data_IF_598101181208
#
_entry.id   IF_598101181208
#
_cell.length_a   1.000
_cell.length_b   1.000
_cell.length_c   1.000
_cell.angle_alpha   90.00
_cell.angle_beta   90.00
_cell.angle_gamma   90.00
#
_symmetry.space_group_name_H-M   'P 1'
#
loop_
_entity.id
_entity.type
_entity.pdbx_description
1 polymer ?
#
# COMPACT_ATOMS: atom_id res chain seq x y z
N UNK A 1 55.43 7.66 -13.73
CA UNK A 1 56.31 8.00 -12.44
C UNK A 1 55.47 7.63 -11.58
N UNK A 2 56.21 6.20 -10.62
CA UNK A 2 55.52 5.31 -9.37
C UNK A 2 56.04 6.76 -7.89
N UNK A 3 55.01 6.76 -6.91
CA UNK A 3 55.56 6.83 -5.89
C UNK A 3 54.41 6.44 -4.79
N UNK A 4 54.79 5.64 -4.03
CA UNK A 4 54.57 5.32 -2.82
C UNK A 4 55.08 6.17 -1.48
N UNK A 5 54.31 6.05 -0.27
CA UNK A 5 55.38 6.77 0.21
C UNK A 5 54.54 6.38 1.66
N UNK A 6 54.73 5.61 2.69
CA UNK A 6 55.16 4.99 3.59
C UNK A 6 54.73 5.94 5.06
N UNK A 7 54.45 5.64 6.14
CA UNK A 7 54.67 5.98 7.78
C UNK A 7 54.88 7.13 8.19
N UNK A 8 54.13 8.11 9.17
CA UNK A 8 54.52 7.61 10.74
C UNK A 8 53.79 8.67 11.70
N UNK A 9 53.12 8.11 12.75
CA UNK A 9 52.57 8.14 14.00
C UNK A 9 52.58 9.91 14.30
N UNK A 10 51.65 10.09 14.94
CA UNK A 10 51.49 11.14 16.73
C UNK A 10 50.75 12.54 16.32
N UNK A 11 50.22 13.08 16.77
CA UNK A 11 50.12 13.42 17.98
C UNK A 11 47.89 13.45 18.31
N UNK A 12 47.80 13.13 19.24
CA UNK A 12 46.61 12.81 19.87
C UNK A 12 46.09 14.17 20.05
N UNK A 13 44.99 14.35 19.56
CA UNK A 13 43.98 15.46 19.97
C UNK A 13 42.34 14.60 21.02
N UNK A 14 42.68 15.14 22.04
CA UNK A 14 41.56 14.25 23.06
C UNK A 14 40.39 14.74 23.06
N UNK A 15 39.76 14.86 22.13
CA UNK A 15 38.29 15.64 22.23
C UNK A 15 37.56 14.53 22.97
N UNK A 16 36.68 14.55 24.07
CA UNK A 16 35.52 13.82 24.86
C UNK A 16 34.95 12.65 23.93
N UNK A 17 34.98 11.69 23.39
CA UNK A 17 34.37 10.16 23.04
C UNK A 17 33.04 10.51 23.79
N UNK A 18 32.05 11.65 23.48
CA UNK A 18 30.57 10.98 23.44
C UNK A 18 30.26 9.50 22.91
N UNK A 19 30.55 8.61 23.84
CA UNK A 19 30.52 7.04 23.39
C UNK A 19 28.89 7.27 23.27
N UNK A 20 28.19 7.24 21.76
CA UNK A 20 27.01 6.63 21.64
C UNK A 20 26.96 5.03 21.25
N UNK A 21 26.20 4.39 22.37
CA UNK A 21 26.01 3.11 22.50
C UNK A 21 25.40 2.72 20.84
N UNK A 22 26.02 2.25 20.84
CA UNK A 22 26.07 1.36 19.26
C UNK A 22 24.81 1.27 18.69
N UNK A 23 24.12 1.81 17.82
CA UNK A 23 22.85 1.04 17.44
C UNK A 23 22.91 -0.35 16.75
N UNK A 24 21.78 -1.11 17.94
CA UNK A 24 21.96 -3.05 17.35
C UNK A 24 21.72 -2.32 15.39
N UNK A 25 22.79 -2.96 14.84
CA UNK A 25 22.88 -2.98 13.85
C UNK A 25 21.36 -3.91 13.13
N UNK A 26 19.96 -3.69 13.14
CA UNK A 26 18.93 -4.73 12.79
C UNK A 26 19.74 -5.19 11.74
N UNK A 27 19.49 -6.89 12.42
CA UNK A 27 19.65 -7.26 10.49
C UNK A 27 18.39 -7.30 10.01
N UNK A 28 18.48 -6.62 8.78
CA UNK A 28 17.62 -6.26 8.22
C UNK A 28 17.42 -8.00 7.16
N UNK A 29 16.12 -8.45 7.71
CA UNK A 29 15.84 -9.68 7.65
C UNK A 29 15.52 -9.57 5.61
N UNK A 30 16.05 -10.76 5.32
CA UNK A 30 16.22 -10.50 3.66
C UNK A 30 15.09 -11.10 3.89
N UNK A 31 13.83 -10.72 3.30
CA UNK A 31 12.78 -11.03 2.34
C UNK A 31 13.03 -12.17 1.81
N UNK A 32 12.77 -13.30 1.58
CA UNK A 32 12.82 -14.42 1.04
C UNK A 32 11.85 -13.89 -0.19
N UNK A 33 12.23 -14.01 -1.40
CA UNK A 33 11.09 -13.67 -2.40
C UNK A 33 10.28 -14.94 -2.73
N UNK A 34 11.15 -16.44 -1.71
CA UNK A 34 10.09 -17.14 -2.49
C UNK A 34 9.06 -17.78 -0.95
N UNK A 35 8.78 -17.03 0.01
CA UNK A 35 7.83 -17.23 0.77
C UNK A 35 6.63 -17.03 0.73
N UNK A 36 5.42 -17.71 0.64
CA UNK A 36 4.22 -17.57 0.30
C UNK A 36 3.73 -16.05 0.87
N UNK A 37 3.30 -15.26 0.30
CA UNK A 37 2.84 -14.12 0.59
C UNK A 37 1.43 -14.54 1.49
N UNK A 38 1.11 -13.07 2.10
CA UNK A 38 0.03 -13.78 2.69
C UNK A 38 -1.40 -13.68 2.03
N UNK A 39 -2.10 -14.44 2.34
CA UNK A 39 -3.28 -15.21 1.49
C UNK A 39 -4.18 -13.91 1.10
N UNK A 40 -3.96 -13.73 -0.13
CA UNK A 40 -4.72 -12.49 -1.35
C UNK A 40 -6.32 -12.34 -0.36
N UNK A 41 -6.86 -11.62 -0.52
CA UNK A 41 -8.77 -11.59 -0.12
C UNK A 41 -8.77 -12.40 -1.40
N UNK A 42 -9.99 -12.93 -0.20
CA UNK A 42 -11.03 -14.06 -0.91
C UNK A 42 -12.08 -13.47 -2.50
N UNK A 43 -12.60 -14.35 -3.07
CA UNK A 43 -13.24 -13.37 -4.46
C UNK A 43 -13.92 -12.56 -4.21
N UNK A 44 -14.11 -11.21 -5.14
CA UNK A 44 -15.26 -10.41 -4.64
C UNK A 44 -16.35 -10.91 -5.00
N UNK A 45 -17.27 -10.57 -3.89
CA UNK A 45 -18.64 -9.98 -4.37
C UNK A 45 -19.23 -9.31 -5.15
N UNK A 46 -19.74 -9.60 -6.51
CA UNK A 46 -19.60 -8.59 -7.35
C UNK A 46 -21.22 -8.29 -7.84
N UNK A 47 -21.98 -7.40 -6.99
CA UNK A 47 -23.63 -6.96 -7.30
C UNK A 47 -23.57 -5.90 -8.03
N UNK A 48 -24.78 -5.22 -8.23
CA UNK A 48 -25.46 -4.60 -8.75
C UNK A 48 -24.85 -3.15 -8.03
N UNK A 49 -24.78 -2.11 -8.64
CA UNK A 49 -24.06 -0.71 -8.01
C UNK A 49 -25.80 -0.01 -7.49
N UNK A 50 -25.90 0.15 -5.56
CA UNK A 50 -26.56 0.65 -5.38
C UNK A 50 -26.80 2.59 -5.57
N UNK A 51 -27.46 3.49 -5.02
CA UNK A 51 -27.62 4.59 -5.51
C UNK A 51 -26.77 4.78 -4.62
N UNK A 52 -25.95 6.18 -4.17
CA UNK A 52 -25.50 7.13 -3.76
C UNK A 52 -26.48 8.58 -3.03
N UNK A 53 -26.23 8.97 -1.63
CA UNK A 53 -27.56 9.76 -1.44
C UNK A 53 -27.51 10.67 -2.05
N UNK A 54 -28.90 11.10 -2.51
CA UNK A 54 -28.62 12.32 -3.23
C UNK A 54 -29.04 12.14 -4.58
N UNK A 55 -28.59 10.42 -5.32
CA UNK A 55 -27.76 10.13 -6.76
C UNK A 55 -28.88 9.10 -7.33
N UNK A 56 -28.55 8.87 -8.17
CA UNK A 56 -28.95 7.69 -9.04
C UNK A 56 -28.04 6.62 -8.49
N UNK A 57 -28.20 5.62 -9.09
CA UNK A 57 -27.50 4.22 -9.09
C UNK A 57 -26.87 4.03 -10.25
N UNK A 58 -25.47 4.20 -10.48
CA UNK A 58 -24.86 3.58 -12.02
C UNK A 58 -25.70 2.75 -13.03
N UNK A 59 -25.83 3.00 -14.24
CA UNK A 59 -26.13 2.78 -15.16
C UNK A 59 -25.86 0.96 -15.43
N UNK A 60 -26.95 -0.15 -16.02
CA UNK A 60 -26.87 -1.37 -15.55
C UNK A 60 -25.88 -2.42 -15.84
N UNK A 61 -24.89 -2.01 -16.39
CA UNK A 61 -23.53 -2.21 -17.11
C UNK A 61 -22.53 -2.52 -15.97
N UNK A 62 -22.66 -1.58 -14.93
CA UNK A 62 -21.58 -1.27 -13.55
C UNK A 62 -21.73 -2.43 -12.63
N UNK A 63 -20.75 -2.97 -12.28
CA UNK A 63 -20.60 -3.53 -10.89
C UNK A 63 -20.28 -3.04 -9.79
N UNK A 64 -20.56 -3.27 -8.61
CA UNK A 64 -19.62 -2.66 -7.33
C UNK A 64 -19.65 -4.08 -6.58
N UNK A 65 -18.69 -4.37 -5.73
CA UNK A 65 -18.43 -4.98 -4.46
C UNK A 65 -17.26 -3.78 -3.84
N UNK A 66 -17.15 -4.58 -2.54
CA UNK A 66 -15.96 -4.02 -1.40
C UNK A 66 -15.14 -5.39 -1.24
N UNK A 67 -14.02 -4.75 -1.26
CA UNK A 67 -12.42 -5.42 -1.22
C UNK A 67 -12.10 -4.66 0.11
N UNK A 68 -12.21 -5.90 1.49
CA UNK A 68 -11.72 -6.06 2.51
C UNK A 68 -10.29 -6.02 2.53
N UNK A 69 -9.15 -5.04 3.54
CA UNK A 69 -7.81 -5.09 3.30
C UNK A 69 -7.75 -4.90 4.74
N UNK A 70 -6.39 -5.20 5.27
CA UNK A 70 -5.95 -4.83 6.56
C UNK A 70 -5.47 -3.01 6.99
N UNK A 71 -5.92 -2.60 7.62
CA UNK A 71 -6.00 -1.41 7.85
C UNK A 71 -3.82 -1.10 7.94
N UNK A 72 -3.07 -2.26 8.80
CA UNK A 72 -2.26 -2.35 8.72
C UNK A 72 -1.44 -3.17 8.17
N UNK A 73 -0.62 -3.32 7.20
CA UNK A 73 -0.24 -4.65 6.14
C UNK A 73 0.68 -5.51 7.32
N UNK A 74 1.44 -4.52 7.99
CA UNK A 74 2.43 -5.50 8.94
C UNK A 74 1.85 -6.54 9.86
N UNK A 75 0.47 -5.87 10.15
CA UNK A 75 -0.50 -6.77 11.15
C UNK A 75 -1.36 -6.80 10.65
N UNK A 76 -1.51 -7.71 9.70
CA UNK A 76 -2.49 -8.24 8.30
C UNK A 76 -3.77 -8.93 9.06
N UNK A 77 -3.71 -9.39 10.33
CA UNK A 77 -4.86 -10.32 11.60
C UNK A 77 -5.54 -9.07 12.14
N UNK A 78 -4.67 -7.57 12.07
CA UNK A 78 -5.34 -6.97 13.05
C UNK A 78 -7.14 -6.24 12.31
N UNK A 79 -7.59 -4.61 12.63
CA UNK A 79 -7.99 -4.14 11.59
C UNK A 79 -8.18 -4.23 10.12
N UNK A 80 -9.63 -4.34 9.61
CA UNK A 80 -9.72 -4.36 8.65
C UNK A 80 -10.38 -3.03 7.91
N UNK A 81 -10.18 -2.22 6.70
CA UNK A 81 -11.22 -1.45 6.19
C UNK A 81 -11.39 -2.00 4.46
N UNK A 82 -12.76 -1.05 3.90
CA UNK A 82 -13.05 -1.73 2.76
C UNK A 82 -12.43 -0.67 2.08
N UNK A 83 -12.49 -1.39 0.62
CA UNK A 83 -12.15 -0.42 -0.43
C UNK A 83 -13.07 -0.80 -1.16
N UNK A 84 -13.96 0.57 -1.88
CA UNK A 84 -15.17 0.29 -2.81
C UNK A 84 -14.55 0.19 -3.99
N UNK A 85 -15.00 -0.81 -4.89
CA UNK A 85 -14.74 -1.05 -6.25
C UNK A 85 -15.84 -0.95 -7.48
N UNK A 86 -15.78 -0.17 -8.27
CA UNK A 86 -16.60 -0.20 -9.51
C UNK A 86 -15.93 -0.29 -10.65
N UNK A 87 -16.89 -1.73 -11.43
CA UNK A 87 -16.37 -2.34 -12.32
C UNK A 87 -17.26 -2.26 -13.42
N UNK A 88 -16.88 -1.84 -14.69
CA UNK A 88 -17.42 -2.08 -15.90
C UNK A 88 -17.33 -3.39 -16.82
N UNK A 89 -17.61 -4.02 -17.27
CA UNK A 89 -16.87 -5.44 -18.26
C UNK A 89 -17.06 -5.05 -19.44
N UNK A 90 -15.98 -5.67 -19.92
CA UNK A 90 -14.96 -5.40 -21.20
C UNK A 90 -16.29 -5.87 -22.10
N UNK A 91 -16.47 -4.94 -23.60
CA UNK A 91 -17.59 -5.06 -24.43
C UNK A 91 -17.15 -6.79 -25.19
N UNK A 92 -16.44 -6.63 -25.46
CA UNK A 92 -15.38 -7.97 -26.22
C UNK A 92 -14.66 -8.67 -25.10
N UNK A 93 -15.82 -9.54 -24.72
CA UNK A 93 -14.53 -10.55 -23.54
C UNK A 93 -14.16 -11.16 -24.24
N UNK A 94 -14.46 -11.96 -25.61
CA UNK A 94 -13.15 -12.80 -25.99
C UNK A 94 -12.05 -12.39 -26.52
N UNK A 95 -12.14 -11.25 -26.17
CA UNK A 95 -10.75 -9.97 -26.76
C UNK A 95 -10.10 -9.58 -25.65
N UNK A 96 -10.48 -9.45 -24.42
CA UNK A 96 -10.01 -9.21 -23.02
C UNK A 96 -8.49 -9.55 -22.49
N UNK A 97 -7.78 -8.64 -22.47
CA UNK A 97 -6.66 -8.74 -22.16
C UNK A 97 -6.23 -8.71 -20.47
N UNK A 98 -7.40 -7.74 -19.82
CA UNK A 98 -7.45 -7.49 -18.56
C UNK A 98 -8.02 -6.78 -17.83
N UNK A 99 -8.06 -5.84 -16.75
CA UNK A 99 -8.46 -5.01 -15.92
C UNK A 99 -7.89 -3.64 -15.94
N UNK A 100 -8.23 -2.63 -16.17
CA UNK A 100 -7.10 -1.23 -16.41
C UNK A 100 -8.00 -0.56 -15.10
N UNK A 101 -7.00 -0.43 -14.26
CA UNK A 101 -7.46 0.37 -13.35
C UNK A 101 -7.25 1.85 -13.38
N UNK A 102 -7.70 2.13 -12.61
CA UNK A 102 -8.00 4.35 -12.67
C UNK A 102 -8.03 4.41 -11.71
N UNK A 103 -7.63 5.47 -10.93
CA UNK A 103 -7.43 6.17 -9.39
C UNK A 103 -7.82 7.62 -9.69
N UNK A 104 -8.43 8.37 -9.61
CA UNK A 104 -9.02 9.54 -9.47
C UNK A 104 -8.78 10.31 -7.89
N UNK A 105 -8.17 11.33 -7.90
CA UNK A 105 -7.70 12.04 -6.87
C UNK A 105 -9.18 13.43 -6.71
N UNK A 106 -10.31 12.40 -5.57
CA UNK A 106 -11.53 13.69 -5.67
C UNK A 106 -11.08 14.48 -4.65
N UNK A 107 -11.95 15.22 -4.10
CA UNK A 107 -12.02 16.17 -2.75
C UNK A 107 -11.88 15.56 -1.96
N UNK A 108 -12.26 14.32 -1.56
CA UNK A 108 -12.08 13.90 -0.25
C UNK A 108 -10.58 13.66 0.09
N UNK A 109 -9.91 13.49 -0.71
CA UNK A 109 -7.87 13.13 -0.04
C UNK A 109 -7.94 14.92 0.57
N UNK A 110 -8.65 15.88 -0.37
CA UNK A 110 -8.11 17.03 -0.08
C UNK A 110 -9.11 17.96 1.08
N UNK A 111 -10.17 17.64 1.31
CA UNK A 111 -11.34 18.06 1.92
C UNK A 111 -11.25 17.16 3.32
N UNK A 112 -11.13 15.91 3.65
CA UNK A 112 -10.42 15.42 4.72
C UNK A 112 -11.98 14.38 5.44
N UNK A 113 -13.09 14.56 4.22
CA UNK A 113 -13.61 14.16 4.86
C UNK A 113 -13.89 12.09 4.83
N UNK A 114 -13.51 11.80 6.64
CA UNK A 114 -13.86 9.90 6.03
C UNK A 114 -14.95 10.31 6.71
N UNK A 115 -15.39 8.91 6.29
CA UNK A 115 -17.24 8.43 6.76
C UNK A 115 -16.95 8.21 7.77
N UNK A 116 -18.05 8.61 8.79
CA UNK A 116 -18.34 8.53 10.38
C UNK A 116 -18.20 7.21 10.92
N UNK A 117 -18.25 5.98 10.29
CA UNK A 117 -18.61 4.64 10.13
C UNK A 117 -16.91 3.90 9.54
N UNK A 118 -16.08 4.35 9.21
CA UNK A 118 -14.95 4.61 9.22
C UNK A 118 -14.17 3.22 8.26
N UNK A 119 -15.50 2.50 7.46
CA UNK A 119 -15.25 1.59 6.59
C UNK A 119 -15.22 1.66 5.44
N UNK A 120 -15.25 2.49 4.63
CA UNK A 120 -15.07 3.05 3.00
C UNK A 120 -14.52 3.80 2.56
N UNK A 121 -13.14 3.40 2.04
CA UNK A 121 -12.60 4.36 1.37
C UNK A 121 -13.07 4.29 -0.40
N UNK A 122 -13.86 5.45 -0.76
CA UNK A 122 -14.37 5.59 -1.77
C UNK A 122 -13.94 6.06 -3.45
#
# INVERSE_FOLDING_TARGET
>A
MLAVVLAACGTADSGPSSTVPGSPSGSRASSDPSAPGPAGPGPLEWKRCEAPEGGSAPGPDWRCATLEVPLDHAEPEGGTIGVALVRKQATRRGERLGSMLFDFIDGYFLDGKVPADGRACS
#
